data_IF_140046996457
#
_entry.id   IF_140046996457
#
_cell.length_a   1.000
_cell.length_b   1.000
_cell.length_c   1.000
_cell.angle_alpha   90.00
_cell.angle_beta   90.00
_cell.angle_gamma   90.00
#
_symmetry.space_group_name_H-M   'P 1'
#
loop_
_entity.id
_entity.type
_entity.pdbx_description
1 polymer ?
#
# COMPACT_ATOMS: atom_id res chain seq x y z
N UNK A 1 -10.84 6.26 -1.88
CA UNK A 1 -10.77 4.79 -1.03
C UNK A 1 -9.25 5.57 -0.36
N UNK A 2 -9.67 5.25 1.23
CA UNK A 2 -9.18 6.05 2.29
C UNK A 2 -8.11 4.80 2.84
N UNK A 3 -7.09 5.24 3.22
CA UNK A 3 -5.48 4.25 3.79
C UNK A 3 -4.81 5.07 4.79
N UNK A 4 -4.40 4.64 5.59
CA UNK A 4 -4.30 4.71 7.04
C UNK A 4 -2.43 4.30 7.47
N UNK A 5 -1.55 5.09 7.70
CA UNK A 5 -0.67 4.51 8.17
C UNK A 5 -0.27 5.45 9.66
N UNK A 6 -0.24 4.56 10.55
CA UNK A 6 0.10 5.75 11.68
C UNK A 6 -0.66 6.62 12.00
N UNK A 7 -0.38 7.91 11.52
CA UNK A 7 -1.45 9.28 12.01
C UNK A 7 -1.40 9.93 10.91
N UNK A 8 -0.65 9.17 9.43
CA UNK A 8 -0.97 9.80 8.13
C UNK A 8 -2.41 9.34 7.72
N UNK A 9 -3.05 9.47 7.03
CA UNK A 9 -4.60 9.38 6.43
C UNK A 9 -4.07 9.94 4.61
N UNK A 10 -4.32 9.13 3.45
CA UNK A 10 -4.72 9.00 2.35
C UNK A 10 -5.61 8.73 1.69
N UNK A 11 -6.22 9.92 0.90
CA UNK A 11 -7.96 9.44 0.23
C UNK A 11 -7.20 9.40 -1.44
N UNK A 12 -7.32 8.70 -1.57
CA UNK A 12 -7.24 8.35 -3.10
C UNK A 12 -8.28 8.18 -3.94
N UNK A 13 -8.65 9.31 -4.51
CA UNK A 13 -9.88 9.35 -5.38
C UNK A 13 -9.72 8.84 -7.06
N UNK A 14 -11.09 7.90 -7.56
CA UNK A 14 -10.79 7.29 -9.19
C UNK A 14 -10.22 6.21 -9.23
N UNK A 15 -9.20 5.53 -7.53
CA UNK A 15 -8.67 4.10 -7.92
C UNK A 15 -9.28 3.36 -7.84
N UNK A 16 -8.66 2.43 -8.57
CA UNK A 16 -9.82 0.42 -8.79
C UNK A 16 -9.38 -0.48 -6.93
N UNK A 17 -8.27 0.12 -6.84
CA UNK A 17 -7.62 -0.99 -5.37
C UNK A 17 -6.73 0.49 -4.49
N UNK A 18 -6.24 0.27 -3.38
CA UNK A 18 -5.31 0.41 -3.12
C UNK A 18 -4.89 0.15 -1.36
N UNK A 19 -3.64 -0.38 -1.22
CA UNK A 19 -3.63 -1.20 -0.66
C UNK A 19 -1.94 -1.17 0.52
N UNK A 20 -1.46 -0.92 1.65
CA UNK A 20 -0.04 -1.17 2.02
C UNK A 20 0.70 -2.58 1.41
N UNK A 21 1.40 -2.31 1.24
CA UNK A 21 2.42 -3.34 1.17
C UNK A 21 3.22 -4.05 1.93
N UNK A 22 2.90 -5.45 2.07
CA UNK A 22 3.54 -6.09 3.31
C UNK A 22 3.43 -5.60 4.82
N UNK A 23 2.05 -5.59 4.76
CA UNK A 23 1.23 -5.29 5.72
C UNK A 23 1.83 -5.93 7.57
N UNK A 24 1.66 -5.54 8.56
CA UNK A 24 2.31 -5.85 9.48
C UNK A 24 1.59 -7.11 10.11
N UNK A 25 0.32 -7.47 10.03
CA UNK A 25 -0.94 -8.48 10.39
C UNK A 25 -0.55 -9.70 9.07
N UNK A 26 0.11 -10.69 9.86
CA UNK A 26 -0.20 -11.98 8.99
C UNK A 26 -1.02 -12.53 8.11
N UNK A 27 -2.31 -12.11 9.15
CA UNK A 27 -3.26 -12.55 9.04
C UNK A 27 -4.18 -12.37 7.45
N UNK A 28 -3.51 -11.00 6.97
CA UNK A 28 -3.66 -10.31 5.75
C UNK A 28 -3.01 -11.13 4.29
N UNK A 29 -3.95 -11.05 3.15
CA UNK A 29 -3.20 -11.51 2.01
C UNK A 29 -2.16 -10.88 1.37
N UNK A 30 -1.91 -9.23 1.96
CA UNK A 30 -0.93 -8.52 1.51
C UNK A 30 0.66 -8.62 2.30
N UNK A 31 0.55 -9.25 3.54
CA UNK A 31 1.63 -9.63 3.87
C UNK A 31 2.77 -10.95 3.48
N UNK A 32 4.14 -10.25 3.50
CA UNK A 32 5.01 -11.23 2.43
C UNK A 32 6.24 -11.36 3.39
N UNK A 33 6.46 -10.27 4.37
CA UNK A 33 7.21 -10.73 5.07
C UNK A 33 8.90 -9.76 4.80
N UNK A 34 8.56 -9.35 4.03
CA UNK A 34 9.40 -8.96 2.64
C UNK A 34 10.35 -7.70 2.71
N UNK A 35 9.73 -6.87 3.95
CA UNK A 35 9.92 -5.59 4.72
C UNK A 35 11.16 -5.07 4.61
N UNK A 36 12.29 -6.43 4.76
CA UNK A 36 13.60 -6.12 4.67
C UNK A 36 14.46 -6.03 3.78
N UNK A 37 13.66 -6.56 2.46
CA UNK A 37 14.38 -6.97 1.02
C UNK A 37 13.73 -5.16 0.34
N UNK A 38 12.53 -4.77 0.58
CA UNK A 38 11.73 -3.75 0.04
C UNK A 38 11.35 -2.60 1.08
N UNK A 39 12.21 -2.03 1.66
CA UNK A 39 12.42 -1.40 2.58
C UNK A 39 11.39 0.30 2.16
N UNK A 40 10.82 0.78 0.92
CA UNK A 40 10.95 1.65 0.51
C UNK A 40 9.62 1.94 -0.26
N UNK A 41 9.12 0.41 -0.25
CA UNK A 41 7.22 0.29 -0.73
C UNK A 41 6.23 0.61 0.48
N UNK A 42 5.93 1.39 0.27
CA UNK A 42 4.57 1.69 0.99
C UNK A 42 3.27 1.53 0.99
N UNK A 43 3.21 1.88 -0.24
CA UNK A 43 1.77 1.83 -0.62
C UNK A 43 1.26 1.41 -2.24
N UNK A 44 0.65 0.49 -2.54
CA UNK A 44 0.24 0.21 -4.60
C UNK A 44 -0.88 0.65 -4.67
N UNK A 45 -1.04 1.51 -5.23
CA UNK A 45 -2.21 2.14 -6.21
C UNK A 45 -2.20 1.77 -7.09
N UNK A 46 -3.64 0.86 -7.46
CA UNK A 46 -4.00 0.74 -8.61
C UNK A 46 -5.41 1.72 -9.49
N UNK A 47 -5.08 2.11 -10.70
CA UNK A 47 -6.24 2.56 -11.40
C UNK A 47 -6.23 2.04 -12.85
N UNK A 48 -7.31 2.52 -13.07
CA UNK A 48 -7.40 1.74 -14.01
C UNK A 48 -6.26 1.66 -15.59
N UNK A 49 -5.66 2.87 -15.48
CA UNK A 49 -4.51 3.20 -16.71
C UNK A 49 -3.02 2.46 -16.48
N UNK A 50 -2.74 2.27 -14.51
CA UNK A 50 -1.40 2.46 -13.71
C UNK A 50 -1.73 1.88 -12.77
N UNK A 51 -0.14 1.01 -12.42
CA UNK A 51 -0.03 0.85 -11.62
C UNK A 51 0.94 1.90 -10.96
N UNK A 52 0.40 2.71 -9.73
CA UNK A 52 1.47 3.58 -9.13
C UNK A 52 2.29 2.74 -7.38
N UNK A 53 3.41 2.81 -7.26
CA UNK A 53 3.80 2.49 -6.33
C UNK A 53 4.25 3.41 -6.13
N UNK A 54 4.65 4.03 -4.17
CA UNK A 54 4.79 4.82 -3.43
C UNK A 54 5.75 4.35 -2.32
N UNK A 55 7.06 5.23 -2.87
CA UNK A 55 8.29 4.76 -1.81
C UNK A 55 8.91 6.16 -0.90
N UNK A 56 8.31 6.09 0.22
CA UNK A 56 8.71 7.17 1.40
C UNK A 56 9.95 7.20 2.19
#
# INVERSE_FOLDING_TARGET
>A
MILQEGNLQFDFNGVIDAFKFDEKDRSKGTFHGLSHCMKAVDFIVETENKCIISIM
#
